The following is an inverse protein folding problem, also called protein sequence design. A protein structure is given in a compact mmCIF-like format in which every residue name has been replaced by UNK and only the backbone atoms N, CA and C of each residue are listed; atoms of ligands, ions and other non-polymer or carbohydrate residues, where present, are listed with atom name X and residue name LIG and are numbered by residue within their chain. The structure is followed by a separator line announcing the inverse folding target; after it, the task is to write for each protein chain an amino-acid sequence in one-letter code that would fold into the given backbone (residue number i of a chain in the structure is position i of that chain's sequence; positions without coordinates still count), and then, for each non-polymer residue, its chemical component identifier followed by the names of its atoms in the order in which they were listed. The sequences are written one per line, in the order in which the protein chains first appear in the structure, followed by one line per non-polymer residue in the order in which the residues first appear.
data_IF_636326267123
#
_entry.id   IF_636326267123
#
_cell.length_a   1.000
_cell.length_b   1.000
_cell.length_c   1.000
_cell.angle_alpha   90.00
_cell.angle_beta   90.00
_cell.angle_gamma   90.00
#
_symmetry.space_group_name_H-M   'P 1'
#
loop_
_entity.id
_entity.type
_entity.pdbx_description
1 polymer ?
#
# COMPACT_ATOMS: atom_id res chain seq x y z
N UNK A 1 12.59 14.08 -26.35
CA UNK A 1 12.93 13.38 -25.12
C UNK A 1 13.03 13.62 -23.63
N UNK A 2 11.96 15.27 -23.65
CA UNK A 2 11.83 15.74 -22.26
C UNK A 2 10.58 15.10 -21.61
N UNK A 3 9.46 14.42 -21.81
CA UNK A 3 8.77 14.18 -21.45
C UNK A 3 8.64 12.34 -20.79
N UNK A 4 9.27 11.29 -21.60
CA UNK A 4 9.89 10.37 -20.40
C UNK A 4 10.45 10.37 -19.23
N UNK A 5 11.78 11.36 -19.01
CA UNK A 5 12.23 11.73 -18.19
C UNK A 5 11.17 12.54 -16.78
N UNK A 6 10.57 12.99 -17.36
CA UNK A 6 9.90 13.49 -16.32
C UNK A 6 8.47 12.65 -15.91
N UNK A 7 8.47 11.72 -16.21
CA UNK A 7 7.35 10.56 -15.91
C UNK A 7 8.00 9.76 -15.28
N UNK A 8 9.43 9.60 -15.43
CA UNK A 8 9.90 8.43 -14.18
C UNK A 8 10.28 8.72 -13.11
N UNK A 9 10.54 9.95 -13.42
CA UNK A 9 11.08 11.30 -12.24
C UNK A 9 9.42 11.07 -10.92
N UNK A 10 8.50 11.62 -11.41
CA UNK A 10 7.32 10.90 -11.01
C UNK A 10 6.90 10.34 -10.57
N UNK A 11 6.79 8.63 -11.21
CA UNK A 11 6.74 7.92 -10.89
C UNK A 11 7.84 7.37 -9.88
N UNK A 12 9.08 7.63 -9.80
CA UNK A 12 10.54 7.46 -8.57
C UNK A 12 10.08 7.78 -7.23
N UNK A 13 9.75 9.62 -6.92
CA UNK A 13 8.67 9.83 -6.14
C UNK A 13 7.51 9.49 -5.97
N UNK A 14 6.73 8.80 -6.39
CA UNK A 14 5.11 8.55 -5.66
C UNK A 14 6.15 7.38 -5.20
N UNK A 15 6.48 6.10 -5.55
CA UNK A 15 6.92 5.17 -5.32
C UNK A 15 7.82 5.38 -4.20
N UNK A 16 8.55 5.87 -4.11
CA UNK A 16 9.78 6.59 -2.59
C UNK A 16 9.00 6.77 -1.37
N UNK A 17 7.90 7.60 -1.64
CA UNK A 17 6.71 8.08 -0.56
C UNK A 17 6.04 6.57 -0.06
N UNK A 18 5.19 6.12 -1.25
CA UNK A 18 4.52 4.72 -0.86
C UNK A 18 5.37 3.62 0.13
N UNK A 19 6.99 3.71 -0.03
CA UNK A 19 8.22 2.85 0.74
C UNK A 19 7.81 3.48 2.36
N UNK A 20 8.06 4.66 2.24
CA UNK A 20 8.62 5.48 3.41
C UNK A 20 7.49 5.18 4.26
N UNK A 21 5.36 5.37 3.57
CA UNK A 21 4.47 5.24 4.28
C UNK A 21 4.45 3.66 4.82
N UNK A 22 4.83 2.74 4.53
CA UNK A 22 5.05 1.11 5.15
C UNK A 22 4.93 1.56 6.38
N UNK A 23 5.99 1.88 7.11
CA UNK A 23 6.48 1.75 8.56
C UNK A 23 5.12 2.61 9.37
N UNK A 24 4.86 3.74 8.80
CA UNK A 24 3.49 4.24 9.41
C UNK A 24 2.30 3.47 9.79
N UNK A 25 1.84 2.22 8.66
CA UNK A 25 0.44 1.61 8.53
C UNK A 25 0.97 0.59 9.59
N UNK A 26 2.16 -0.31 9.59
CA UNK A 26 2.35 -1.12 10.87
C UNK A 26 2.17 -0.84 12.12
N UNK A 27 2.37 0.31 12.22
CA UNK A 27 2.85 1.29 13.74
C UNK A 27 1.09 1.85 13.98
N UNK A 28 0.41 2.31 13.25
CA UNK A 28 -1.14 2.36 13.36
C UNK A 28 -2.22 1.31 13.64
N UNK A 29 -1.50 0.28 12.85
CA UNK A 29 -2.27 -1.18 13.11
C UNK A 29 -1.72 -1.39 14.03
N UNK A 30 -0.96 -1.93 14.81
CA UNK A 30 -0.79 -2.23 16.05
C UNK A 30 -1.17 -1.30 17.75
N UNK A 31 -0.93 0.16 16.96
CA UNK A 31 -2.07 0.97 18.08
C UNK A 31 -2.73 0.71 18.12
N UNK A 32 -3.58 0.29 17.08
CA UNK A 32 -5.59 -0.07 16.88
C UNK A 32 -5.79 -1.52 17.82
N UNK A 33 -4.40 -2.45 17.74
CA UNK A 33 -4.97 -3.61 18.34
C UNK A 33 -4.62 -3.60 19.85
N UNK A 34 -3.47 -2.80 20.23
CA UNK A 34 -3.80 -2.20 21.92
C UNK A 34 -4.35 -1.86 22.72
N UNK A 35 -4.66 -0.48 21.60
CA UNK A 35 -6.38 0.26 22.57
C UNK A 35 -7.66 0.02 22.21
N UNK A 36 -7.71 -1.27 20.77
CA UNK A 36 -9.12 -1.13 20.53
C UNK A 36 -9.76 0.28 19.97
N UNK A 37 -8.69 1.38 19.31
CA UNK A 37 -9.23 2.28 18.67
C UNK A 37 -8.68 2.60 17.56
N UNK A 38 -9.38 3.36 16.77
CA UNK A 38 -8.67 4.02 14.96
C UNK A 38 -9.30 5.46 14.65
N UNK A 39 -8.53 6.04 14.11
CA UNK A 39 -8.60 7.35 13.23
C UNK A 39 -9.47 7.02 12.19
N UNK A 40 -9.65 5.97 11.62
CA UNK A 40 -10.29 5.19 9.97
C UNK A 40 -11.18 3.96 10.50
N UNK A 41 -11.98 3.75 9.56
CA UNK A 41 -12.77 2.21 9.31
C UNK A 41 -11.96 1.41 9.13
N UNK A 42 -12.51 -0.19 9.31
CA UNK A 42 -11.83 -1.14 8.63
C UNK A 42 -11.84 -1.02 6.89
N UNK A 43 -13.33 -0.06 6.95
CA UNK A 43 -13.16 -0.67 5.17
C UNK A 43 -12.60 0.45 4.50
N UNK A 44 -12.77 1.81 5.10
CA UNK A 44 -11.41 2.59 4.80
C UNK A 44 -9.99 1.77 4.85
N UNK A 45 -9.92 1.57 5.17
CA UNK A 45 -8.44 0.85 5.65
C UNK A 45 -8.56 -0.26 4.40
N UNK A 46 -9.33 -0.51 3.73
CA UNK A 46 -9.23 -1.87 2.96
C UNK A 46 -9.47 -0.86 1.79
N UNK A 47 -9.79 0.59 1.52
CA UNK A 47 -9.96 0.97 0.67
C UNK A 47 -8.72 1.47 -0.54
N UNK A 48 -8.38 0.67 -1.26
CA UNK A 48 -6.64 1.25 -2.30
C UNK A 48 -6.89 2.18 -3.07
N UNK A 49 -7.65 2.91 -3.47
CA UNK A 49 -8.20 3.85 -3.74
C UNK A 49 -8.04 5.63 -3.53
N UNK A 50 -8.16 5.91 -1.79
CA UNK A 50 -7.76 6.38 -0.98
C UNK A 50 -6.81 7.15 -0.24
N UNK A 51 -6.24 6.39 -0.24
CA UNK A 51 -4.50 6.14 0.59
C UNK A 51 -3.81 7.32 -0.82
N UNK A 52 -2.95 8.31 -0.62
CA UNK A 52 -1.99 8.85 -1.25
C UNK A 52 -1.82 8.68 -2.64
N UNK A 53 -0.92 7.26 -2.35
CA UNK A 53 -0.58 6.42 -3.22
C UNK A 53 -1.79 5.76 -4.22
N UNK A 54 -2.65 5.40 -3.42
CA UNK A 54 -3.80 4.65 -4.18
C UNK A 54 -4.22 6.27 -5.43
N UNK A 55 -4.90 7.04 -5.00
CA UNK A 55 -5.30 8.21 -5.51
C UNK A 55 -4.32 8.34 -6.38
N UNK A 56 -2.92 8.55 -6.61
CA UNK A 56 -2.00 8.27 -7.72
C UNK A 56 -2.24 7.60 -9.16
N UNK A 57 -2.14 6.17 -8.24
CA UNK A 57 -1.89 5.30 -9.04
C UNK A 57 -3.23 4.94 -9.70
N UNK A 58 -3.96 5.35 -9.09
CA UNK A 58 -5.66 5.05 -9.88
C UNK A 58 -6.32 6.42 -11.01
N UNK A 59 -5.62 7.80 -10.34
CA UNK A 59 -5.48 8.82 -11.30
C UNK A 59 -5.31 8.89 -12.62
N UNK A 60 -5.38 10.01 -13.29
CA UNK A 60 -4.90 10.15 -14.73
C UNK A 60 -3.34 10.73 -15.17
N UNK A 61 -2.69 10.58 -13.76
CA UNK A 61 -1.32 11.21 -14.01
C UNK A 61 -0.41 10.00 -14.50
N UNK A 62 -0.42 8.85 -14.72
CA UNK A 62 -0.24 7.57 -15.60
C UNK A 62 -0.36 7.53 -16.67
N UNK A 63 0.37 7.77 -18.13
CA UNK A 63 -0.44 7.57 -19.36
C UNK A 63 -0.39 5.85 -20.01
N UNK A 64 -0.95 5.71 -20.62
CA UNK A 64 -1.41 4.56 -21.18
C UNK A 64 -0.53 3.19 -21.12
N UNK A 65 0.90 3.95 -21.76
CA UNK A 65 1.58 2.62 -22.00
C UNK A 65 2.04 2.31 -20.19
N UNK A 66 2.66 3.30 -19.24
CA UNK A 66 2.72 2.70 -17.92
C UNK A 66 1.81 1.71 -17.73
N UNK A 67 0.84 2.27 -17.77
CA UNK A 67 -0.34 1.58 -17.42
C UNK A 67 -0.54 -0.52 -17.42
N UNK A 68 -0.06 -0.10 -19.01
CA UNK A 68 -0.31 -1.04 -19.83
C UNK A 68 1.24 -2.37 -19.28
N UNK A 69 1.82 -1.61 -18.45
CA UNK A 69 3.68 -2.64 -18.23
C UNK A 69 2.82 -3.35 -17.17
N UNK A 70 3.65 -4.62 -16.96
CA UNK A 70 3.48 -5.26 -15.90
C UNK A 70 4.10 -4.77 -14.54
N UNK A 71 4.95 -3.99 -14.56
CA UNK A 71 5.53 -3.00 -13.12
C UNK A 71 4.23 -2.61 -12.36
N UNK A 72 3.48 -1.51 -13.21
CA UNK A 72 2.49 -1.20 -12.87
C UNK A 72 1.17 -1.92 -12.42
N UNK A 73 0.71 -2.68 -13.27
CA UNK A 73 -0.01 -4.15 -13.05
C UNK A 73 -0.25 -4.89 -11.75
N UNK A 74 1.60 -5.28 -11.62
CA UNK A 74 2.07 -5.96 -9.91
C UNK A 74 1.67 -5.46 -8.97
N UNK A 75 2.05 -3.61 -9.04
CA UNK A 75 2.04 -3.23 -8.20
C UNK A 75 1.30 -2.42 -7.91
N UNK A 76 -0.59 -2.57 -8.73
CA UNK A 76 -1.72 -2.32 -8.64
C UNK A 76 -2.52 -3.34 -7.60
N UNK A 77 -2.28 -4.77 -8.56
CA UNK A 77 -2.63 -5.75 -7.79
C UNK A 77 -1.77 -5.82 -6.37
N UNK A 78 -0.91 -5.77 -5.79
CA UNK A 78 0.01 -6.00 -4.22
C UNK A 78 -0.96 -5.01 -3.41
N UNK A 79 -1.26 -3.77 -4.30
CA UNK A 79 -1.76 -2.48 -3.11
C UNK A 79 -2.74 -3.14 -2.83
N UNK A 80 -3.71 -3.69 -3.52
CA UNK A 80 -4.91 -3.83 -2.75
C UNK A 80 -4.96 -5.22 -2.05
N UNK A 81 -4.37 -5.84 -2.30
CA UNK A 81 -4.07 -7.14 -1.22
C UNK A 81 -3.69 -6.54 0.07
N UNK A 82 -2.56 -5.55 -0.12
CA UNK A 82 -1.68 -5.16 1.19
C UNK A 82 -3.08 -4.57 1.80
N UNK A 83 -3.58 -3.20 1.19
CA UNK A 83 -4.88 -2.56 1.91
C UNK A 83 -6.05 -3.26 1.98
N UNK A 84 -6.63 -4.76 1.75
CA UNK A 84 -7.35 -5.72 2.15
C UNK A 84 -7.47 -6.46 3.29
N UNK A 85 -5.94 -7.04 3.42
CA UNK A 85 -5.31 -7.18 4.86
C UNK A 85 -5.19 -6.10 5.91
N UNK A 86 -5.03 -4.96 5.73
CA UNK A 86 -5.00 -4.07 6.75
C UNK A 86 -6.23 -3.76 7.01
N UNK A 87 -7.42 -3.34 6.14
CA UNK A 87 -9.18 -3.72 6.85
C UNK A 87 -9.33 -4.82 7.61
N UNK A 88 -8.63 -6.04 7.12
CA UNK A 88 -9.25 -7.17 7.57
C UNK A 88 -8.41 -7.02 9.58
N UNK A 89 -7.05 -6.63 9.43
CA UNK A 89 -6.17 -6.81 10.77
C UNK A 89 -7.12 -5.98 12.09
N UNK A 90 -7.57 -4.39 10.85
CA UNK A 90 -8.16 -3.40 12.14
C UNK A 90 -9.65 -3.93 12.35
N UNK A 91 -10.11 -4.49 11.57
CA UNK A 91 -11.80 -4.54 11.98
C UNK A 91 -11.53 -5.92 13.02
N UNK A 92 -10.71 -6.70 12.94
CA UNK A 92 -10.09 -7.50 14.25
C UNK A 92 -10.01 -6.75 15.66
N UNK A 93 -9.06 -5.97 15.23
CA UNK A 93 -8.44 -5.07 16.69
C UNK A 93 -9.79 -4.57 16.74
N UNK A 94 -10.81 -3.11 16.26
CA UNK A 94 -11.59 -3.04 16.84
C UNK A 94 -13.14 -3.77 17.46
N UNK A 95 -12.73 -5.03 16.93
CA UNK A 95 -13.72 -5.80 18.08
C UNK A 95 -13.31 -6.54 18.90
N UNK A 96 -12.22 -6.02 19.37
CA UNK A 96 -11.45 -6.90 20.03
C UNK A 96 -11.06 -8.31 20.26
N UNK A 97 -11.06 -8.92 19.55
CA UNK A 97 -10.05 -10.04 19.02
C UNK A 97 -8.67 -9.64 18.64
N UNK A 98 -7.81 -9.21 19.73
CA UNK A 98 -6.60 -8.42 19.75
C UNK A 98 -5.73 -9.78 19.31
N UNK A 99 -5.83 -11.50 19.75
CA UNK A 99 -4.78 -12.46 19.37
C UNK A 99 -4.73 -12.55 17.79
N UNK A 100 -5.78 -12.53 17.31
CA UNK A 100 -6.30 -12.65 15.86
C UNK A 100 -5.70 -11.75 14.92
N UNK A 101 -5.89 -10.73 15.83
CA UNK A 101 -5.64 -9.41 14.77
C UNK A 101 -3.67 -9.61 14.81
N UNK A 102 -3.16 -9.58 15.70
CA UNK A 102 -1.82 -9.98 15.69
C UNK A 102 -0.89 -10.75 15.43
N UNK A 103 -1.85 -12.08 15.16
CA UNK A 103 -1.70 -13.20 13.94
C UNK A 103 -1.34 -12.70 12.86
N UNK A 104 -2.85 -12.45 12.24
CA UNK A 104 -2.73 -11.76 11.20
C UNK A 104 -1.96 -10.59 10.71
N UNK A 105 -1.14 -9.64 11.65
CA UNK A 105 -0.51 -8.23 11.60
C UNK A 105 0.45 -8.84 11.33
N UNK A 106 1.05 -10.05 11.79
CA UNK A 106 2.30 -10.70 11.71
C UNK A 106 2.80 -12.10 10.96
N UNK A 107 1.63 -12.55 10.48
CA UNK A 107 1.46 -13.51 8.91
C UNK A 107 0.84 -12.69 7.86
N UNK A 108 -0.16 -12.52 7.68
CA UNK A 108 -0.59 -12.49 6.53
C UNK A 108 -0.22 -11.09 5.84
N UNK A 109 -0.65 -10.29 6.30
CA UNK A 109 0.05 -8.42 6.50
C UNK A 109 1.39 -8.60 5.75
N UNK A 110 2.36 -8.79 6.73
CA UNK A 110 3.50 -8.88 6.35
C UNK A 110 4.15 -9.09 5.59
N UNK A 111 3.26 -10.28 5.08
CA UNK A 111 3.64 -10.95 3.72
C UNK A 111 3.50 -10.34 2.79
N UNK A 112 2.07 -9.57 2.71
CA UNK A 112 1.79 -8.95 1.63
C UNK A 112 2.57 -7.48 1.82
N UNK A 113 2.42 -6.75 2.51
CA UNK A 113 3.60 -5.67 2.69
C UNK A 113 4.86 -5.77 1.98
N UNK A 114 5.58 -7.12 2.46
CA UNK A 114 6.86 -7.00 2.10
C UNK A 114 6.91 -7.23 0.55
N UNK A 115 5.96 -8.11 0.18
CA UNK A 115 5.63 -8.47 -1.20
C UNK A 115 5.63 -7.45 -1.88
N UNK A 116 4.60 -5.94 -1.68
CA UNK A 116 4.53 -4.79 -2.41
C UNK A 116 5.51 -3.91 -2.25
N UNK A 117 6.17 -4.15 -0.92
CA UNK A 117 7.47 -3.07 -0.31
C UNK A 117 9.07 -3.62 -1.46
N UNK A 118 8.93 -4.97 -2.35
CA UNK A 118 10.20 -5.22 -3.12
C UNK A 118 9.35 -4.88 -4.64
N UNK A 119 8.13 -5.37 -4.74
CA UNK A 119 7.67 -4.58 -6.19
C UNK A 119 7.79 -3.36 -6.64
N UNK A 120 7.50 -2.40 -5.63
CA UNK A 120 7.46 -0.94 -5.55
C UNK A 120 9.39 -0.76 -5.52
N UNK A 121 9.83 -1.19 -5.15
CA UNK A 121 11.59 -1.09 -5.31
C UNK A 121 12.19 -1.59 -6.42
N UNK A 122 11.44 -2.71 -6.96
CA UNK A 122 12.18 -3.35 -8.11
C UNK A 122 11.48 -2.14 -9.18
N UNK A 123 10.37 -1.29 -9.34
CA UNK A 123 9.56 -1.00 -10.34
C UNK A 123 10.05 0.39 -10.08
N UNK A 124 10.70 1.12 -9.21
CA UNK A 124 11.47 2.36 -9.08
C UNK A 124 12.76 1.99 -9.68
N UNK A 125 13.61 0.86 -9.68
CA UNK A 125 14.97 0.32 -10.38
C UNK A 125 15.30 0.19 -11.96
N UNK A 126 13.71 -0.25 -12.29
CA UNK A 126 13.64 -0.40 -13.58
C UNK A 126 13.18 1.05 -14.85
N UNK A 127 12.82 2.14 -14.16
CA UNK A 127 12.90 3.82 -14.10
C UNK A 127 14.34 4.23 -14.01
N UNK A 128 15.53 4.06 -13.75
CA UNK A 128 16.77 4.58 -14.26
C UNK A 128 17.47 3.75 -15.34
#
# INVERSE_FOLDING_TARGET
MSDSTLMNSGISTQVSNAIGAHGAWKLRLKTAITTGRSDITPEKAACDNECAFGKWLYGDELDAGTKAGLPFQVVKRLHGEFHHSAGSVLALALGGRTADAQALLNGDYTERSDKLVRALSKWKRELI
#
